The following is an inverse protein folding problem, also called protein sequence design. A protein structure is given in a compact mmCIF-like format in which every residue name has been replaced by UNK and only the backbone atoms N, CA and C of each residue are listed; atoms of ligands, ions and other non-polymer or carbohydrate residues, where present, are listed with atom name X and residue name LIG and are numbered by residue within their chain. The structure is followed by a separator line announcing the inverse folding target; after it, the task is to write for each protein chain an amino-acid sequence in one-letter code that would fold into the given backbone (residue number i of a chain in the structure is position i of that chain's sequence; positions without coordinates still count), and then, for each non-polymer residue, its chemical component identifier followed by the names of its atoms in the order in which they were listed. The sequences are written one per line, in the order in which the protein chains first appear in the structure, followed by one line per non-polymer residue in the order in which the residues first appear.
data_IF_118085857622
#
_entry.id   IF_118085857622
#
_cell.length_a   1.000
_cell.length_b   1.000
_cell.length_c   1.000
_cell.angle_alpha   90.00
_cell.angle_beta   90.00
_cell.angle_gamma   90.00
#
_symmetry.space_group_name_H-M   'P 1'
#
loop_
_entity.id
_entity.type
_entity.pdbx_description
1 polymer ?
#
# COMPACT_ATOMS: atom_id res chain seq x y z
N UNK A 1 49.94 -49.35 -44.40
CA UNK A 1 49.87 -50.85 -43.23
C UNK A 1 48.92 -50.45 -42.09
N UNK A 2 47.58 -51.24 -42.69
CA UNK A 2 46.60 -51.91 -42.37
C UNK A 2 46.39 -51.93 -40.81
N UNK A 3 44.87 -52.44 -40.29
CA UNK A 3 44.02 -53.20 -40.76
C UNK A 3 42.68 -53.03 -39.93
N UNK A 4 41.47 -52.23 -40.32
CA UNK A 4 39.85 -52.54 -40.35
C UNK A 4 39.56 -52.52 -39.10
N UNK A 5 38.28 -52.21 -38.41
CA UNK A 5 37.17 -52.70 -38.23
C UNK A 5 36.75 -53.19 -36.79
N UNK A 6 35.45 -52.66 -36.31
CA UNK A 6 34.54 -53.46 -35.85
C UNK A 6 33.70 -53.93 -34.85
N UNK A 7 32.64 -53.08 -34.36
CA UNK A 7 31.55 -53.77 -33.46
C UNK A 7 31.50 -54.08 -32.33
N UNK A 8 30.60 -54.15 -31.22
CA UNK A 8 29.02 -54.71 -30.77
C UNK A 8 29.94 -55.46 -29.44
N UNK A 9 29.10 -55.03 -28.60
CA UNK A 9 28.27 -55.99 -27.86
C UNK A 9 28.34 -56.61 -26.94
N UNK A 10 27.94 -56.55 -25.89
CA UNK A 10 26.76 -57.95 -24.54
C UNK A 10 27.27 -58.73 -24.13
N UNK A 11 26.26 -58.75 -22.73
CA UNK A 11 25.93 -60.02 -22.20
C UNK A 11 27.16 -60.91 -21.73
N UNK A 12 27.43 -61.31 -20.25
CA UNK A 12 26.19 -61.62 -19.28
C UNK A 12 26.57 -61.85 -17.91
N UNK A 13 25.85 -62.08 -16.76
CA UNK A 13 25.41 -62.56 -15.48
C UNK A 13 26.55 -61.99 -14.65
N UNK A 14 25.77 -61.45 -13.23
CA UNK A 14 24.99 -62.08 -12.48
C UNK A 14 25.74 -61.93 -10.94
N UNK A 15 25.23 -61.41 -9.61
CA UNK A 15 23.59 -61.54 -9.25
C UNK A 15 24.48 -60.54 -8.05
N UNK A 16 23.32 -60.18 -7.27
CA UNK A 16 22.93 -59.68 -6.14
C UNK A 16 22.68 -58.09 -5.88
N UNK A 17 21.28 -57.82 -4.67
CA UNK A 17 21.06 -57.00 -4.43
C UNK A 17 19.62 -56.22 -5.20
N UNK A 18 18.36 -57.12 -5.92
CA UNK A 18 17.01 -56.72 -5.58
C UNK A 18 16.48 -56.44 -4.12
N UNK A 19 16.43 -55.19 -3.74
CA UNK A 19 15.52 -55.62 -2.10
C UNK A 19 15.66 -53.77 -1.87
N UNK A 20 14.53 -53.04 -1.71
CA UNK A 20 14.01 -51.64 -1.41
C UNK A 20 14.23 -51.05 -2.08
N UNK A 21 13.26 -51.06 -3.16
CA UNK A 21 12.56 -49.58 -4.05
C UNK A 21 11.31 -49.97 -4.86
N UNK A 22 10.29 -50.47 -4.09
CA UNK A 22 9.05 -50.51 -4.22
C UNK A 22 7.45 -51.46 -3.14
N UNK A 23 7.35 -50.47 -2.33
CA UNK A 23 6.22 -50.25 -1.29
C UNK A 23 6.53 -49.15 -0.81
N UNK A 24 6.28 -47.80 -1.14
CA UNK A 24 5.49 -46.64 -0.36
C UNK A 24 4.68 -45.74 -1.47
N UNK A 25 3.94 -46.25 -1.97
CA UNK A 25 2.66 -45.74 -2.75
C UNK A 25 1.66 -46.59 -2.15
N UNK A 26 0.57 -46.01 -1.45
CA UNK A 26 -0.47 -46.73 -0.84
C UNK A 26 -0.54 -46.93 0.93
N UNK A 27 -0.25 -45.93 1.63
CA UNK A 27 -0.39 -45.36 2.88
C UNK A 27 -1.03 -44.30 3.75
N UNK A 28 -1.67 -43.31 2.62
CA UNK A 28 -1.94 -41.79 2.87
C UNK A 28 -3.38 -41.50 2.06
N UNK A 29 -4.39 -42.40 2.12
CA UNK A 29 -5.50 -42.15 1.15
C UNK A 29 -6.58 -42.95 1.79
N UNK A 30 -6.30 -43.62 3.59
CA UNK A 30 -7.54 -44.35 4.36
C UNK A 30 -7.60 -43.60 5.78
N UNK A 31 -7.37 -42.21 6.06
CA UNK A 31 -7.98 -41.37 6.99
C UNK A 31 -8.70 -40.73 6.68
N UNK A 32 -9.69 -40.79 5.97
CA UNK A 32 -10.59 -39.16 5.62
C UNK A 32 -12.24 -39.98 5.84
N UNK A 33 -12.13 -41.02 6.58
CA UNK A 33 -13.97 -41.48 6.56
C UNK A 33 -13.34 -42.51 8.20
N UNK A 34 -13.73 -41.56 9.20
CA UNK A 34 -14.57 -41.65 9.98
C UNK A 34 -14.53 -40.64 11.02
N UNK A 35 -15.03 -39.33 11.34
CA UNK A 35 -15.45 -38.26 11.56
C UNK A 35 -16.74 -37.83 11.23
N UNK A 36 -17.60 -38.47 11.02
CA UNK A 36 -19.16 -38.31 10.46
C UNK A 36 -19.46 -38.79 11.95
N UNK A 37 -20.01 -38.34 13.09
CA UNK A 37 -21.14 -38.83 14.32
C UNK A 37 -20.54 -38.49 15.66
N UNK A 38 -21.08 -37.00 16.10
CA UNK A 38 -21.20 -36.97 17.10
C UNK A 38 -21.26 -35.35 17.92
N UNK A 39 -22.29 -34.78 17.63
CA UNK A 39 -22.55 -33.72 18.61
C UNK A 39 -23.85 -33.39 18.20
N UNK A 40 -25.17 -33.99 19.10
CA UNK A 40 -26.35 -33.29 19.02
C UNK A 40 -26.49 -32.32 19.61
N UNK A 41 -27.40 -31.50 19.39
CA UNK A 41 -28.98 -30.62 19.86
C UNK A 41 -28.09 -29.63 21.18
N UNK A 42 -28.19 -28.70 21.49
CA UNK A 42 -28.73 -27.89 22.45
C UNK A 42 -29.55 -26.65 21.88
N UNK A 43 -30.69 -26.85 21.49
CA UNK A 43 -31.55 -25.65 21.68
C UNK A 43 -31.69 -25.11 22.75
N UNK A 44 -31.04 -23.42 23.14
CA UNK A 44 -31.78 -22.76 24.38
C UNK A 44 -32.43 -21.85 23.79
N UNK A 45 -33.43 -22.19 24.41
CA UNK A 45 -34.56 -21.20 24.85
C UNK A 45 -34.94 -20.43 25.62
N UNK A 46 -34.50 -19.21 25.06
CA UNK A 46 -34.68 -18.19 26.20
C UNK A 46 -36.27 -17.52 26.07
N UNK A 47 -36.51 -17.75 27.42
CA UNK A 47 -38.19 -17.36 27.99
C UNK A 47 -38.44 -15.84 27.91
N UNK A 48 -39.18 -15.42 27.11
CA UNK A 48 -39.65 -13.99 27.79
C UNK A 48 -40.07 -13.69 29.26
N UNK A 49 -39.21 -13.04 29.63
CA UNK A 49 -40.16 -12.51 31.20
C UNK A 49 -40.83 -11.12 30.86
N UNK A 50 -41.55 -10.64 30.69
CA UNK A 50 -42.59 -9.61 31.04
C UNK A 50 -43.06 -9.44 32.30
N UNK A 51 -42.44 -8.40 32.85
CA UNK A 51 -42.19 -7.93 34.39
C UNK A 51 -43.56 -6.65 34.57
N UNK A 52 -44.61 -7.13 34.27
CA UNK A 52 -46.08 -5.87 34.61
C UNK A 52 -45.61 -5.85 36.32
N UNK A 53 -46.12 -4.64 36.23
CA UNK A 53 -45.59 -3.84 37.66
C UNK A 53 -47.32 -2.91 37.87
N UNK A 54 -48.22 -3.27 38.61
CA UNK A 54 -49.23 -2.34 38.59
C UNK A 54 -48.79 -0.41 38.78
N UNK A 55 -49.66 0.31 38.65
CA UNK A 55 -50.44 1.68 38.88
C UNK A 55 -50.61 1.39 40.28
N UNK A 56 -50.01 2.85 40.72
CA UNK A 56 -50.76 3.53 42.28
C UNK A 56 -50.58 4.85 41.61
N UNK A 57 -51.56 5.50 41.55
CA UNK A 57 -51.55 6.76 41.33
C UNK A 57 -51.78 8.01 42.18
N UNK A 58 -51.56 9.02 41.90
CA UNK A 58 -52.39 10.05 42.49
C UNK A 58 -52.41 11.11 41.82
N UNK A 59 -53.77 12.16 41.60
CA UNK A 59 -53.80 13.00 41.12
C UNK A 59 -53.14 14.76 40.69
N UNK A 60 -53.34 14.97 39.37
CA UNK A 60 -53.62 16.56 39.61
C UNK A 60 -54.17 17.37 37.92
N UNK A 61 -55.30 17.90 38.07
CA UNK A 61 -56.07 18.16 37.49
C UNK A 61 -55.46 19.09 36.36
N UNK A 62 -55.89 18.34 34.71
CA UNK A 62 -56.89 19.35 34.01
C UNK A 62 -55.49 19.93 32.97
N UNK A 63 -55.59 20.34 31.91
CA UNK A 63 -56.16 21.06 30.89
C UNK A 63 -55.78 20.19 29.44
N UNK A 64 -57.41 20.00 29.11
CA UNK A 64 -57.83 19.71 27.63
C UNK A 64 -57.54 20.51 26.05
N UNK A 65 -56.71 20.45 25.55
CA UNK A 65 -56.85 20.74 24.30
C UNK A 65 -56.32 20.21 23.20
N UNK A 66 -57.07 19.57 22.43
CA UNK A 66 -56.85 18.44 21.33
C UNK A 66 -56.97 18.87 20.09
N UNK A 67 -55.77 18.44 19.56
CA UNK A 67 -55.78 18.65 17.65
C UNK A 67 -54.70 17.65 17.20
N UNK A 68 -54.66 16.72 16.85
CA UNK A 68 -54.13 15.58 15.42
C UNK A 68 -53.04 15.86 14.88
N UNK A 69 -53.02 14.60 14.78
CA UNK A 69 -51.74 14.47 13.98
C UNK A 69 -50.70 15.37 13.10
N UNK A 70 -49.37 14.73 13.74
CA UNK A 70 -48.36 13.71 12.68
C UNK A 70 -47.33 13.34 13.72
N UNK A 71 -47.37 12.04 13.38
CA UNK A 71 -45.95 11.10 13.40
C UNK A 71 -45.21 11.60 13.04
N UNK A 72 -43.83 12.66 12.93
CA UNK A 72 -42.61 12.48 12.54
C UNK A 72 -41.88 11.67 12.63
N UNK A 73 -41.97 11.07 11.40
CA UNK A 73 -40.91 10.23 10.62
C UNK A 73 -39.79 10.29 11.51
N UNK A 74 -39.19 9.94 12.05
CA UNK A 74 -37.62 9.52 12.23
C UNK A 74 -37.23 9.45 10.53
N UNK A 75 -36.87 10.31 9.86
CA UNK A 75 -35.33 10.50 9.35
C UNK A 75 -34.86 9.10 9.80
N UNK A 76 -34.84 7.78 9.41
CA UNK A 76 -33.62 6.90 9.02
C UNK A 76 -32.43 7.35 8.54
N UNK A 77 -31.54 8.37 9.20
CA UNK A 77 -30.45 8.63 8.22
C UNK A 77 -30.05 7.14 7.93
N UNK A 78 -29.83 6.90 6.57
CA UNK A 78 -29.49 5.56 6.27
C UNK A 78 -27.41 5.79 6.60
N UNK A 79 -27.57 4.61 7.39
CA UNK A 79 -25.90 3.97 8.12
C UNK A 79 -25.02 4.54 6.99
N UNK A 80 -24.32 5.47 7.31
CA UNK A 80 -23.05 5.81 6.52
C UNK A 80 -22.47 4.43 6.43
N UNK A 81 -22.38 4.22 5.12
CA UNK A 81 -21.64 3.47 4.45
C UNK A 81 -20.29 2.38 5.29
N UNK A 82 -19.99 1.32 5.30
CA UNK A 82 -18.65 1.09 5.93
C UNK A 82 -17.64 1.28 5.22
N UNK A 83 -16.37 1.08 5.59
CA UNK A 83 -15.66 0.41 4.32
C UNK A 83 -14.17 -0.04 5.05
N UNK A 84 -12.96 0.00 4.11
CA UNK A 84 -11.94 -0.69 4.24
C UNK A 84 -11.11 -0.11 3.72
N UNK A 85 -9.99 0.09 3.75
CA UNK A 85 -8.53 0.53 3.49
C UNK A 85 -7.29 0.05 3.55
N UNK A 86 -6.99 -0.53 2.04
CA UNK A 86 -5.78 -1.70 1.84
C UNK A 86 -4.51 -1.07 0.71
N UNK A 87 -3.52 -1.40 1.08
CA UNK A 87 -2.17 -1.04 0.15
C UNK A 87 -1.36 -0.92 0.81
N UNK A 88 -0.36 0.01 -0.31
CA UNK A 88 0.74 0.16 0.35
C UNK A 88 0.93 1.76 1.26
N UNK A 89 2.41 2.55 0.86
CA UNK A 89 2.20 3.78 1.28
C UNK A 89 1.71 5.09 0.80
N UNK A 90 1.12 4.82 -0.42
CA UNK A 90 -0.07 5.44 -0.84
C UNK A 90 -1.28 5.87 -0.41
N UNK A 91 -1.49 4.65 0.24
CA UNK A 91 -2.70 4.53 0.79
C UNK A 91 -2.67 4.98 2.36
N UNK A 92 -1.59 4.47 2.75
CA UNK A 92 -1.31 4.60 4.31
C UNK A 92 -0.82 6.47 4.75
N UNK A 93 -0.34 7.16 3.58
CA UNK A 93 -0.03 8.46 3.37
C UNK A 93 1.07 8.78 4.64
N UNK A 94 2.10 7.78 4.32
CA UNK A 94 2.97 8.14 5.33
C UNK A 94 3.86 9.20 5.31
N UNK A 95 3.92 10.18 6.40
CA UNK A 95 4.41 11.43 6.83
C UNK A 95 3.40 12.33 6.85
N UNK A 96 2.23 12.08 6.43
CA UNK A 96 1.47 13.03 6.55
C UNK A 96 0.35 13.36 7.88
N UNK A 97 0.36 14.48 8.10
CA UNK A 97 -0.23 15.32 9.92
C UNK A 97 0.13 14.66 10.67
N UNK A 98 1.54 13.79 11.02
CA UNK A 98 2.34 13.00 12.18
C UNK A 98 3.49 14.15 12.34
N UNK A 99 3.83 14.50 13.33
CA UNK A 99 5.01 14.74 13.73
C UNK A 99 5.64 14.61 14.86
N UNK A 100 6.59 13.34 14.36
CA UNK A 100 7.48 12.76 14.95
C UNK A 100 7.46 11.57 14.83
N UNK A 101 7.34 10.25 15.80
CA UNK A 101 7.03 8.86 15.35
C UNK A 101 5.82 8.20 15.22
N UNK A 102 6.01 7.35 13.79
CA UNK A 102 4.86 6.93 13.35
C UNK A 102 4.58 5.24 13.66
N UNK A 103 3.33 4.81 13.50
CA UNK A 103 3.06 3.15 13.92
C UNK A 103 3.90 2.57 12.68
N UNK A 104 4.19 1.24 13.28
CA UNK A 104 4.94 0.49 11.82
C UNK A 104 4.52 0.54 10.50
N UNK A 105 3.19 0.58 10.36
CA UNK A 105 2.71 1.09 8.82
C UNK A 105 2.83 2.27 7.97
N UNK A 106 3.04 3.27 9.36
CA UNK A 106 2.96 4.75 8.68
C UNK A 106 1.73 5.41 8.46
N UNK A 107 0.79 5.32 8.97
CA UNK A 107 -0.69 5.85 8.90
C UNK A 107 -0.43 7.07 9.03
N UNK A 108 -0.63 7.79 8.18
CA UNK A 108 -0.64 9.18 8.77
C UNK A 108 -2.36 9.68 8.61
N UNK A 109 -2.45 10.33 9.19
CA UNK A 109 -3.47 10.82 10.12
C UNK A 109 -4.62 12.13 8.50
N UNK A 110 -4.07 12.71 8.15
CA UNK A 110 -4.41 13.33 6.40
C UNK A 110 -4.29 11.76 5.29
N UNK A 111 -4.10 11.01 5.02
CA UNK A 111 -4.16 9.93 3.98
C UNK A 111 -5.37 10.09 3.42
N UNK A 112 -5.23 9.96 1.91
CA UNK A 112 -6.86 9.62 1.58
C UNK A 112 -7.92 9.07 2.04
N UNK A 113 -7.43 8.10 2.38
CA UNK A 113 -8.47 7.01 3.37
C UNK A 113 -9.01 7.89 4.94
N UNK A 114 -8.20 8.30 5.90
CA UNK A 114 -8.64 8.81 6.70
C UNK A 114 -9.46 10.15 6.46
N UNK A 115 -9.02 10.57 5.21
CA UNK A 115 -10.08 11.81 5.04
C UNK A 115 -11.32 11.89 4.32
N UNK A 116 -11.62 10.50 3.72
CA UNK A 116 -12.44 10.03 3.34
C UNK A 116 -13.52 9.43 4.76
N UNK A 117 -12.63 8.68 5.78
CA UNK A 117 -13.59 8.50 6.85
C UNK A 117 -13.79 10.02 7.89
N UNK A 118 -12.96 10.98 7.52
CA UNK A 118 -13.30 12.42 8.36
C UNK A 118 -14.45 12.68 7.67
N UNK A 119 -14.94 12.91 6.25
CA UNK A 119 -15.69 13.42 5.31
C UNK A 119 -17.47 12.34 5.40
N UNK A 120 -17.35 11.55 5.68
CA UNK A 120 -18.32 10.13 5.60
C UNK A 120 -18.65 10.01 7.15
N UNK A 121 -17.64 10.48 7.86
CA UNK A 121 -17.94 9.89 9.25
C UNK A 121 -19.01 7.82 8.77
N UNK A 122 -18.45 7.18 8.81
CA UNK A 122 -18.69 5.73 8.35
C UNK A 122 -19.16 4.89 9.30
N UNK A 123 -20.26 3.76 9.75
CA UNK A 123 -20.80 3.51 10.65
C UNK A 123 -19.46 2.09 11.02
N UNK A 124 -18.43 1.97 9.66
CA UNK A 124 -17.21 1.47 10.78
C UNK A 124 -16.03 1.70 9.28
N UNK A 125 -14.80 2.24 9.86
CA UNK A 125 -13.64 1.92 8.81
C UNK A 125 -12.59 1.07 9.52
N UNK A 126 -11.83 0.31 8.74
CA UNK A 126 -10.82 -0.28 9.06
C UNK A 126 -9.55 0.00 7.89
N UNK A 127 -8.69 0.82 8.79
CA UNK A 127 -7.44 1.28 8.09
C UNK A 127 -6.27 0.02 8.59
N UNK A 128 -6.26 -0.53 7.04
CA UNK A 128 -5.24 -1.54 6.63
C UNK A 128 -3.77 -1.39 5.65
N UNK A 129 -3.78 -0.38 5.68
CA UNK A 129 -2.95 -0.30 4.69
C UNK A 129 -1.76 0.28 5.59
N UNK A 130 -0.55 -0.55 4.15
CA UNK A 130 1.23 -0.94 5.43
C UNK A 130 2.48 -0.43 4.38
N UNK A 131 2.96 0.54 4.87
CA UNK A 131 4.20 1.21 4.10
C UNK A 131 5.06 -0.36 3.41
N UNK A 132 5.36 -0.53 2.63
CA UNK A 132 6.16 -1.59 2.05
C UNK A 132 5.61 -2.42 1.35
N UNK A 133 4.07 -2.40 1.64
CA UNK A 133 3.16 -3.82 1.39
C UNK A 133 3.50 -3.87 -0.12
N UNK A 134 3.86 -5.49 -0.84
CA UNK A 134 3.74 -5.54 -2.44
C UNK A 134 2.13 -6.23 -2.30
N UNK A 135 1.61 -7.00 -3.50
CA UNK A 135 0.65 -7.24 -3.33
C UNK A 135 0.78 -9.03 -2.95
N UNK A 136 1.92 -9.41 -3.39
CA UNK A 136 2.05 -11.08 -1.73
C UNK A 136 2.12 -10.70 -0.34
N UNK A 137 2.49 -9.39 0.56
CA UNK A 137 2.28 -8.88 1.52
C UNK A 137 1.21 -8.83 2.15
N UNK A 138 0.10 -8.19 1.06
CA UNK A 138 -1.39 -8.19 1.28
C UNK A 138 -2.18 -9.50 1.32
N UNK A 139 -1.81 -10.20 0.71
CA UNK A 139 -2.74 -11.71 0.23
C UNK A 139 -2.39 -12.66 1.77
N UNK A 140 -3.78 -13.64 1.73
CA UNK A 140 -3.90 -14.28 3.12
C UNK A 140 -2.61 -15.09 3.17
N UNK A 141 -2.16 -15.40 4.19
CA UNK A 141 -1.08 -16.44 4.86
C UNK A 141 0.17 -15.49 4.79
N UNK A 142 0.28 -14.48 4.22
CA UNK A 142 1.40 -13.92 4.53
C UNK A 142 1.57 -13.42 5.60
N UNK A 143 3.24 -13.05 6.18
CA UNK A 143 3.51 -12.56 7.46
C UNK A 143 2.37 -11.15 7.90
N UNK A 144 2.63 -10.13 6.45
CA UNK A 144 1.90 -8.98 6.99
C UNK A 144 0.49 -8.74 6.36
N UNK A 145 -0.48 -10.37 6.38
CA UNK A 145 -1.86 -10.06 5.44
C UNK A 145 -2.44 -9.13 6.06
N UNK A 146 -2.66 -8.05 5.16
CA UNK A 146 -3.89 -7.20 5.28
C UNK A 146 -5.59 -7.84 4.78
N UNK A 147 -5.15 -9.04 3.97
CA UNK A 147 -6.21 -9.98 4.06
C UNK A 147 -6.65 -10.49 5.37
N UNK A 148 -5.83 -10.94 5.78
CA UNK A 148 -6.27 -11.82 7.28
C UNK A 148 -6.25 -10.91 8.60
N UNK A 149 -5.72 -9.48 8.79
CA UNK A 149 -6.36 -8.70 9.71
C UNK A 149 -8.10 -8.01 9.15
N UNK A 150 -8.25 -8.46 8.07
CA UNK A 150 -9.97 -7.48 7.50
C UNK A 150 -10.77 -8.35 8.25
N UNK A 151 -11.28 -7.48 9.64
CA UNK A 151 -12.66 -7.92 10.33
C UNK A 151 -14.00 -7.86 9.57
N UNK A 152 -13.92 -8.80 9.34
CA UNK A 152 -15.26 -9.02 8.02
C UNK A 152 -16.64 -9.36 9.05
N UNK A 153 -16.96 -8.58 10.43
CA UNK A 153 -17.96 -8.84 11.18
C UNK A 153 -18.44 -7.23 11.23
N UNK A 154 -17.71 -6.16 11.14
CA UNK A 154 -18.44 -5.14 10.61
C UNK A 154 -18.81 -5.09 9.43
N UNK A 155 -19.71 -3.80 9.33
CA UNK A 155 -20.81 -3.64 7.91
C UNK A 155 -19.20 -3.04 7.26
N UNK A 156 -19.19 -3.40 5.86
CA UNK A 156 -18.50 -3.41 5.03
C UNK A 156 -19.14 -2.67 3.57
N UNK A 157 -19.19 -2.02 2.89
CA UNK A 157 -19.98 -1.23 1.67
C UNK A 157 -19.15 -1.13 0.20
N UNK A 158 -17.64 -0.83 0.86
CA UNK A 158 -16.83 -0.94 -0.03
C UNK A 158 -15.49 -0.75 0.38
N UNK A 159 -14.52 -1.12 -0.48
CA UNK A 159 -13.22 -1.19 -0.45
C UNK A 159 -12.51 0.12 -1.09
N UNK A 160 -11.11 0.70 -0.12
CA UNK A 160 -9.91 1.58 -1.21
C UNK A 160 -8.78 0.79 -1.31
N UNK A 161 -7.91 0.83 -2.41
CA UNK A 161 -7.01 0.02 -2.26
C UNK A 161 -5.93 1.12 -3.59
N UNK A 162 -4.64 0.65 -3.06
CA UNK A 162 -3.87 1.30 -3.60
C UNK A 162 -2.10 0.21 -3.38
N UNK A 163 -1.66 -0.30 -4.23
CA UNK A 163 -0.84 -1.15 -4.68
C UNK A 163 -0.06 -1.77 -5.67
N UNK A 164 1.10 -1.91 -5.70
CA UNK A 164 2.31 -2.51 -7.15
C UNK A 164 2.96 -1.97 -7.22
N UNK A 165 3.59 -0.30 -6.50
CA UNK A 165 4.56 0.43 -6.53
C UNK A 165 5.84 -0.14 -5.94
N UNK A 166 5.80 -0.92 -5.19
CA UNK A 166 6.64 -1.96 -4.19
C UNK A 166 7.08 -3.22 -5.46
N UNK A 167 5.92 -3.63 -5.69
CA UNK A 167 6.51 -4.75 -6.81
C UNK A 167 6.64 -4.83 -8.16
N UNK A 168 7.00 -3.10 -8.69
CA UNK A 168 7.84 -3.16 -9.71
C UNK A 168 9.35 -2.86 -9.28
N UNK A 169 9.43 -2.23 -8.17
CA UNK A 169 11.11 -2.01 -7.76
C UNK A 169 10.84 -0.49 -8.34
N UNK A 170 10.07 0.42 -7.22
CA UNK A 170 9.87 2.03 -7.43
C UNK A 170 11.46 2.45 -6.74
N UNK A 171 11.07 1.74 -5.37
CA UNK A 171 12.64 1.99 -4.65
C UNK A 171 14.23 1.80 -5.39
N UNK A 172 13.92 0.58 -5.96
CA UNK A 172 15.41 0.50 -6.87
C UNK A 172 15.70 1.71 -7.81
N UNK A 173 14.73 1.89 -8.45
CA UNK A 173 14.46 2.80 -9.30
C UNK A 173 15.12 4.72 -8.70
N UNK A 174 14.02 4.79 -7.79
CA UNK A 174 14.67 5.91 -6.94
C UNK A 174 16.00 5.88 -6.71
N UNK A 175 16.37 4.86 -6.05
CA UNK A 175 17.55 4.86 -5.39
C UNK A 175 18.74 4.40 -6.60
N UNK A 176 18.63 3.80 -7.76
CA UNK A 176 19.66 4.30 -8.52
C UNK A 176 19.72 5.32 -9.23
N UNK A 177 18.78 5.83 -9.40
CA UNK A 177 18.25 6.96 -10.81
C UNK A 177 18.63 8.66 -9.94
N UNK A 178 18.04 8.74 -8.73
CA UNK A 178 17.89 9.93 -8.13
C UNK A 178 18.49 10.23 -7.08
N UNK A 179 18.60 9.24 -5.97
CA UNK A 179 19.32 9.78 -4.37
C UNK A 179 20.44 8.76 -4.54
N UNK A 180 21.34 7.65 -4.52
CA UNK A 180 21.98 6.63 -4.84
C UNK A 180 22.87 6.35 -3.52
N UNK A 181 21.31 5.89 -2.31
CA UNK A 181 21.80 6.02 -1.01
C UNK A 181 22.96 4.77 -0.95
N UNK A 182 23.29 3.57 -1.68
CA UNK A 182 24.48 3.01 -1.98
C UNK A 182 25.73 3.58 -2.60
N UNK A 183 25.28 4.62 -2.58
CA UNK A 183 26.41 5.57 -3.39
C UNK A 183 26.88 4.75 -4.93
N UNK A 184 27.84 4.47 -5.65
CA UNK A 184 28.38 3.94 -6.32
C UNK A 184 27.92 2.47 -6.68
N UNK A 185 27.63 1.84 -5.51
CA UNK A 185 26.88 0.50 -5.78
C UNK A 185 25.08 0.40 -5.36
N UNK A 186 24.96 1.52 -5.77
CA UNK A 186 22.99 1.69 -6.44
C UNK A 186 22.81 1.29 -7.69
N UNK A 187 24.06 0.58 -8.36
CA UNK A 187 23.77 0.03 -9.86
C UNK A 187 23.67 1.44 -10.72
N UNK A 188 23.15 1.35 -11.73
CA UNK A 188 22.76 1.95 -13.09
C UNK A 188 21.14 2.58 -12.91
N UNK A 189 21.14 3.36 -13.42
CA UNK A 189 19.90 4.06 -14.21
C UNK A 189 19.18 3.50 -14.57
N UNK A 190 19.51 2.86 -15.55
CA UNK A 190 19.50 1.75 -16.95
C UNK A 190 18.89 0.59 -16.65
N UNK A 191 19.90 0.14 -15.67
CA UNK A 191 19.61 -1.34 -15.34
C UNK A 191 18.33 -0.94 -14.41
N UNK A 192 18.02 -0.04 -13.37
CA UNK A 192 17.05 0.19 -12.66
C UNK A 192 15.82 -0.18 -13.37
N UNK A 193 15.79 0.77 -14.46
CA UNK A 193 14.57 1.35 -15.36
C UNK A 193 14.31 -0.06 -16.11
N UNK A 194 15.13 -0.76 -16.74
CA UNK A 194 14.87 -2.27 -17.59
C UNK A 194 14.17 -3.16 -16.71
N UNK A 195 15.08 -3.18 -15.44
CA UNK A 195 14.58 -4.47 -14.62
C UNK A 195 13.14 -4.17 -14.32
N UNK A 196 12.22 -2.49 -13.70
CA UNK A 196 11.23 -2.36 -13.67
C UNK A 196 10.32 -2.36 -14.97
N UNK A 197 10.76 -2.14 -16.23
CA UNK A 197 10.03 -2.79 -17.29
C UNK A 197 9.82 -4.34 -17.12
N UNK A 198 10.74 -5.07 -17.37
CA UNK A 198 10.49 -6.66 -16.84
C UNK A 198 9.44 -7.29 -16.37
N UNK A 199 9.52 -6.27 -14.97
CA UNK A 199 8.77 -6.47 -14.02
C UNK A 199 7.26 -6.49 -14.29
N UNK A 200 6.98 -5.50 -15.09
CA UNK A 200 5.99 -4.74 -15.74
C UNK A 200 5.60 -5.43 -16.74
N UNK A 201 6.02 -6.04 -17.96
CA UNK A 201 6.11 -7.03 -18.72
C UNK A 201 5.57 -8.38 -18.19
N UNK A 202 5.89 -8.61 -17.37
CA UNK A 202 5.41 -10.12 -16.81
C UNK A 202 3.97 -10.13 -16.66
N UNK A 203 3.11 -11.46 -16.72
CA UNK A 203 2.23 -11.94 -16.30
C UNK A 203 1.89 -11.67 -14.96
N UNK A 204 3.02 -12.02 -14.23
CA UNK A 204 3.27 -11.93 -12.34
C UNK A 204 2.41 -10.93 -11.20
N UNK A 205 2.56 -9.35 -11.81
CA UNK A 205 1.67 -9.28 -11.41
C UNK A 205 0.29 -8.34 -11.74
N UNK A 206 0.24 -8.97 -13.06
CA UNK A 206 -1.56 -9.16 -13.17
C UNK A 206 -2.07 -9.97 -12.43
N UNK A 207 -1.30 -11.56 -12.41
CA UNK A 207 -1.89 -12.55 -11.84
C UNK A 207 -1.90 -12.37 -10.09
N UNK A 208 -0.86 -11.84 -9.42
CA UNK A 208 -1.19 -11.66 -7.86
C UNK A 208 -1.94 -11.03 -7.80
N UNK A 209 -1.87 -9.13 -8.53
CA UNK A 209 -3.10 -8.59 -8.39
C UNK A 209 -4.53 -9.40 -8.08
N UNK A 210 -4.61 -9.84 -9.40
CA UNK A 210 -6.53 -10.70 -9.62
C UNK A 210 -6.32 -11.27 -8.03
N UNK A 211 -5.34 -12.30 -7.68
CA UNK A 211 -5.78 -13.33 -6.89
C UNK A 211 -5.51 -12.32 -5.63
N UNK A 212 -5.35 -11.43 -5.21
CA UNK A 212 -5.35 -10.41 -4.05
C UNK A 212 -6.79 -9.97 -4.62
N UNK A 213 -7.25 -9.54 -5.49
CA UNK A 213 -8.52 -8.99 -5.61
C UNK A 213 -9.52 -9.61 -5.34
N UNK A 214 -9.64 -11.00 -5.51
CA UNK A 214 -10.63 -12.01 -5.77
C UNK A 214 -10.42 -12.61 -4.23
N UNK A 215 -9.53 -12.74 -3.68
CA UNK A 215 -9.34 -13.03 -1.76
C UNK A 215 -9.86 -11.99 -1.11
N UNK A 216 -9.55 -10.43 -1.37
CA UNK A 216 -10.41 -9.40 -0.91
C UNK A 216 -12.20 -9.55 -1.17
N UNK A 217 -12.59 -9.91 -2.64
CA UNK A 217 -13.71 -10.17 -2.57
C UNK A 217 -14.46 -11.42 -1.75
N UNK A 218 -13.63 -12.56 -2.02
CA UNK A 218 -14.57 -13.48 -1.18
C UNK A 218 -14.36 -13.18 0.29
N UNK A 219 -13.35 -12.88 0.63
CA UNK A 219 -13.46 -12.68 2.24
C UNK A 219 -14.52 -11.72 2.82
N UNK A 220 -14.74 -10.76 2.22
CA UNK A 220 -15.88 -9.98 2.38
C UNK A 220 -17.40 -10.16 2.19
N UNK A 221 -17.48 -11.86 1.09
CA UNK A 221 -18.83 -12.37 0.56
C UNK A 221 -19.15 -11.38 -0.44
N UNK A 222 -18.52 -11.10 -1.21
CA UNK A 222 -19.19 -9.72 -2.05
C UNK A 222 -20.45 -9.56 -2.75
N UNK A 223 -20.72 -11.49 -3.07
CA UNK A 223 -21.89 -11.98 -3.52
C UNK A 223 -23.23 -11.87 -2.63
N UNK A 224 -23.50 -11.33 -1.84
CA UNK A 224 -24.57 -10.94 -1.33
C UNK A 224 -24.07 -8.92 -0.56
N UNK A 225 -23.46 -8.89 -1.40
CA UNK A 225 -23.29 -7.55 -1.48
C UNK A 225 -23.29 -7.13 -2.32
N UNK A 226 -24.34 -6.80 -3.64
CA UNK A 226 -24.67 -6.19 -5.05
C UNK A 226 -23.77 -5.27 -4.76
N UNK A 227 -23.84 -4.02 -4.85
CA UNK A 227 -23.29 -2.70 -4.56
C UNK A 227 -21.99 -2.52 -3.89
N UNK A 228 -21.40 -3.71 -3.29
CA UNK A 228 -19.66 -3.70 -3.39
C UNK A 228 -18.58 -3.42 -4.19
N UNK A 229 -18.19 -2.41 -4.31
CA UNK A 229 -17.03 -2.09 -5.11
C UNK A 229 -15.61 -1.63 -4.56
N UNK A 230 -14.32 -2.57 -5.32
CA UNK A 230 -13.25 -1.81 -5.21
C UNK A 230 -12.92 -0.54 -6.05
N UNK A 231 -12.46 0.67 -5.08
CA UNK A 231 -11.58 1.70 -5.79
C UNK A 231 -10.02 1.14 -5.84
N UNK A 232 -9.65 1.21 -6.84
CA UNK A 232 -8.14 1.25 -6.84
C UNK A 232 -7.51 2.67 -7.49
N UNK A 233 -6.57 3.09 -6.56
CA UNK A 233 -6.05 4.38 -7.19
C UNK A 233 -4.29 4.13 -8.22
N UNK A 234 -4.65 4.75 -8.83
CA UNK A 234 -3.28 4.71 -9.96
C UNK A 234 -2.43 5.53 -8.95
N UNK A 235 -1.15 5.94 -9.97
CA UNK A 235 0.15 6.59 -9.38
C UNK A 235 0.06 7.78 -9.81
N UNK A 236 0.86 9.37 -9.16
CA UNK A 236 0.94 10.36 -9.96
C UNK A 236 2.64 10.23 -10.51
N UNK A 237 2.76 10.94 -11.72
CA UNK A 237 4.11 11.28 -12.27
C UNK A 237 5.06 12.60 -11.40
N UNK A 238 6.33 12.21 -11.25
CA UNK A 238 6.94 12.75 -9.74
C UNK A 238 7.72 14.04 -10.68
N UNK A 239 7.64 14.93 -11.71
CA UNK A 239 8.29 15.26 -12.28
C UNK A 239 7.58 16.34 -13.24
N UNK A 240 7.53 17.60 -13.29
CA UNK A 240 7.79 18.13 -14.62
C UNK A 240 8.79 17.92 -15.44
N UNK A 241 8.36 17.54 -16.66
CA UNK A 241 9.35 16.97 -17.87
C UNK A 241 9.63 17.76 -18.98
N UNK A 242 8.95 18.77 -18.70
CA UNK A 242 9.24 20.23 -19.72
C UNK A 242 9.81 21.47 -19.97
N UNK A 243 10.23 21.56 -18.04
CA UNK A 243 11.14 22.64 -17.72
C UNK A 243 12.37 22.68 -18.24
N UNK A 244 13.92 23.23 -18.65
CA UNK A 244 14.87 23.26 -18.26
C UNK A 244 15.30 23.47 -16.91
N UNK A 245 14.91 23.93 -16.17
CA UNK A 245 15.71 24.78 -14.61
C UNK A 245 15.81 23.77 -13.73
N UNK A 246 15.77 22.09 -14.03
CA UNK A 246 16.30 20.85 -13.40
C UNK A 246 17.67 20.25 -14.07
N UNK A 247 17.64 20.80 -14.98
CA UNK A 247 19.15 19.88 -15.86
C UNK A 247 19.98 19.63 -15.28
N UNK A 248 20.44 20.72 -14.30
CA UNK A 248 22.03 21.00 -13.30
C UNK A 248 21.42 20.49 -11.91
N UNK A 249 20.44 19.97 -11.97
CA UNK A 249 19.78 19.87 -10.18
C UNK A 249 20.36 18.29 -9.74
N UNK A 250 20.33 17.98 -8.63
CA UNK A 250 20.77 17.04 -8.00
C UNK A 250 19.62 16.62 -6.67
N UNK A 251 19.20 15.17 -6.69
CA UNK A 251 18.70 14.96 -4.92
C UNK A 251 19.90 13.86 -4.31
N UNK A 252 20.48 13.67 -5.43
CA UNK A 252 21.51 12.79 -4.67
C UNK A 252 22.23 12.84 -3.29
N UNK A 253 21.99 11.73 -2.20
CA UNK A 253 22.80 12.39 -0.85
C UNK A 253 23.94 12.36 -0.98
N UNK A 254 25.30 12.19 -2.21
CA UNK A 254 26.30 12.38 -1.86
C UNK A 254 26.78 13.23 -2.96
N UNK A 255 28.30 13.46 -2.84
CA UNK A 255 28.83 14.39 -4.02
C UNK A 255 28.74 13.85 -5.14
N UNK A 256 28.09 15.04 -6.18
CA UNK A 256 28.38 14.12 -7.37
C UNK A 256 27.00 13.38 -8.05
N UNK A 257 25.87 13.12 -6.94
CA UNK A 257 24.64 12.85 -7.26
C UNK A 257 24.26 13.21 -8.73
N UNK A 258 23.58 11.86 -9.37
CA UNK A 258 22.55 12.03 -10.73
C UNK A 258 22.03 13.23 -11.45
N UNK A 259 22.10 13.91 -12.27
CA UNK A 259 21.27 15.31 -12.72
C UNK A 259 19.91 14.56 -13.07
N UNK A 260 18.93 15.57 -12.86
CA UNK A 260 17.65 15.32 -13.01
C UNK A 260 17.08 16.19 -14.06
N UNK A 261 17.96 15.40 -15.42
CA UNK A 261 17.84 15.69 -16.80
C UNK A 261 16.31 15.90 -17.00
N UNK A 262 15.94 16.28 -18.30
CA UNK A 262 14.29 16.06 -19.17
C UNK A 262 14.56 14.31 -19.17
N UNK A 263 15.72 13.76 -20.05
CA UNK A 263 15.51 12.36 -19.95
C UNK A 263 15.36 11.76 -18.88
N UNK A 264 15.74 11.99 -17.86
CA UNK A 264 15.97 11.15 -16.73
C UNK A 264 14.26 11.02 -16.04
N UNK A 265 13.95 12.44 -16.02
CA UNK A 265 12.49 12.36 -15.99
C UNK A 265 11.40 12.22 -16.53
N UNK A 266 11.64 12.50 -17.94
CA UNK A 266 10.44 11.38 -18.69
C UNK A 266 10.69 10.13 -18.99
N UNK A 267 11.65 9.16 -18.17
CA UNK A 267 11.86 7.94 -18.39
C UNK A 267 10.86 7.44 -17.23
N UNK A 268 11.09 8.24 -15.76
CA UNK A 268 10.96 7.81 -14.77
C UNK A 268 9.23 8.13 -14.59
N UNK A 269 9.11 9.33 -15.28
CA UNK A 269 7.44 9.40 -16.04
C UNK A 269 6.59 8.29 -16.57
N UNK A 270 7.49 8.15 -17.83
CA UNK A 270 6.67 6.75 -18.22
C UNK A 270 6.65 5.56 -18.14
N UNK A 271 7.71 5.38 -16.62
CA UNK A 271 7.59 3.92 -15.97
C UNK A 271 5.85 4.07 -15.15
N UNK A 272 6.16 5.67 -14.55
CA UNK A 272 4.79 5.66 -13.76
C UNK A 272 3.13 5.37 -14.71
N UNK A 273 3.22 6.19 -16.10
CA UNK A 273 2.16 5.90 -16.93
C UNK A 273 1.73 4.43 -17.42
N UNK A 274 3.40 3.98 -17.39
CA UNK A 274 2.94 2.71 -17.67
C UNK A 274 2.73 1.37 -16.52
N UNK A 275 2.78 1.87 -15.36
CA UNK A 275 2.33 1.16 -14.32
C UNK A 275 0.60 1.42 -14.10
N UNK A 276 0.35 3.01 -14.62
CA UNK A 276 -1.08 3.21 -13.98
C UNK A 276 -2.02 2.08 -15.49
N UNK A 277 -1.52 2.20 -16.51
CA UNK A 277 -1.70 1.32 -17.69
C UNK A 277 -1.99 -0.36 -17.44
N UNK A 278 -1.33 -0.66 -16.92
CA UNK A 278 -0.80 -1.65 -16.67
C UNK A 278 -2.29 -2.21 -15.50
N UNK A 279 -2.21 -1.29 -14.09
CA UNK A 279 -3.37 -1.49 -13.09
C UNK A 279 -4.37 -1.27 -13.92
N UNK A 280 -4.70 -0.65 -14.86
CA UNK A 280 -6.07 -0.42 -15.62
C UNK A 280 -6.55 -1.46 -16.47
N UNK A 281 -5.84 -1.67 -17.42
CA UNK A 281 -5.48 -3.29 -17.96
C UNK A 281 -6.12 -4.49 -17.33
N UNK A 282 -5.51 -4.71 -16.02
CA UNK A 282 -5.62 -5.60 -14.93
C UNK A 282 -7.09 -5.45 -14.43
N UNK A 283 -7.51 -4.52 -14.01
CA UNK A 283 -9.27 -3.92 -13.21
C UNK A 283 -9.92 -4.42 -14.90
N UNK A 284 -9.46 -3.44 -15.97
CA UNK A 284 -10.60 -4.33 -17.11
C UNK A 284 -10.64 -5.57 -17.11
N UNK A 285 -9.83 -6.12 -16.92
CA UNK A 285 -9.81 -7.71 -17.57
C UNK A 285 -10.61 -8.54 -16.43
N UNK A 286 -10.28 -8.08 -14.94
CA UNK A 286 -11.05 -8.79 -13.89
C UNK A 286 -12.52 -8.17 -14.23
N UNK A 287 -13.02 -7.18 -14.08
CA UNK A 287 -14.32 -6.47 -14.29
C UNK A 287 -15.17 -7.46 -15.21
N UNK A 288 -14.53 -8.10 -16.86
CA UNK A 288 -15.21 -8.44 -17.75
C UNK A 288 -15.69 -9.97 -17.19
N UNK A 289 -14.89 -10.20 -15.74
CA UNK A 289 -15.20 -11.18 -15.46
C UNK A 289 -16.89 -11.66 -14.40
N UNK A 290 -17.09 -9.93 -14.46
CA UNK A 290 -18.46 -9.64 -13.46
C UNK A 290 -19.55 -9.42 -14.74
N UNK A 291 -20.85 -9.58 -14.13
CA UNK A 291 -22.25 -8.76 -14.73
C UNK A 291 -21.90 -7.65 -14.39
N UNK A 292 -21.63 -7.07 -13.50
CA UNK A 292 -21.51 -5.95 -13.34
C UNK A 292 -20.00 -5.34 -12.78
N UNK A 293 -19.32 -4.56 -12.99
CA UNK A 293 -17.98 -3.63 -12.68
C UNK A 293 -18.11 -3.70 -11.11
N UNK A 294 -17.04 -4.75 -10.80
CA UNK A 294 -16.68 -4.96 -9.33
C UNK A 294 -15.12 -3.85 -9.02
N UNK A 295 -14.89 -3.04 -9.91
CA UNK A 295 -13.32 -2.74 -9.50
C UNK A 295 -13.48 -1.22 -10.21
N UNK A 296 -13.65 -0.22 -9.56
CA UNK A 296 -12.84 1.65 -10.24
C UNK A 296 -12.00 2.07 -10.00
N UNK A 297 -11.26 1.96 -11.15
CA UNK A 297 -9.67 2.93 -11.16
C UNK A 297 -10.05 4.19 -11.26
N UNK A 298 -9.24 4.45 -10.29
CA UNK A 298 -9.12 6.20 -10.12
C UNK A 298 -7.12 6.54 -10.79
N UNK A 299 -7.44 7.89 -11.49
CA UNK A 299 -6.26 7.77 -11.95
C UNK A 299 -6.34 9.58 -11.67
N UNK A 300 -5.43 9.72 -10.98
CA UNK A 300 -5.16 10.83 -10.98
C UNK A 300 -4.11 12.03 -10.94
N UNK A 301 -3.67 11.52 -11.77
CA UNK A 301 -1.69 11.70 -12.39
C UNK A 301 -2.04 13.51 -12.75
N UNK A 302 -3.33 13.80 -13.49
CA UNK A 302 -2.81 15.04 -14.08
C UNK A 302 -3.35 16.54 -13.13
N UNK A 303 -4.28 15.65 -12.37
CA UNK A 303 -4.36 16.87 -10.84
C UNK A 303 -3.32 17.05 -10.09
N UNK A 304 -1.81 16.58 -10.39
CA UNK A 304 -0.51 16.67 -10.00
C UNK A 304 -0.05 17.71 -10.83
N UNK A 305 -0.38 17.82 -12.49
CA UNK A 305 0.31 19.36 -13.06
C UNK A 305 0.57 20.40 -12.28
N UNK A 306 1.55 21.08 -12.25
CA UNK A 306 1.61 22.12 -11.34
C UNK A 306 2.46 22.20 -9.92
N UNK A 307 2.77 20.84 -9.46
CA UNK A 307 2.66 20.28 -7.93
C UNK A 307 3.76 19.45 -8.15
N UNK A 308 4.47 18.79 -8.86
CA UNK A 308 5.73 18.24 -9.45
C UNK A 308 6.82 18.95 -8.75
N UNK A 309 7.85 17.56 -8.84
CA UNK A 309 9.12 18.38 -8.98
C UNK A 309 9.45 19.36 -10.20
N UNK A 310 10.38 19.76 -10.03
CA UNK A 310 10.96 20.76 -11.22
C UNK A 310 10.02 21.41 -12.20
N UNK A 311 8.72 21.99 -11.35
CA UNK A 311 7.87 22.83 -11.93
C UNK A 311 8.41 24.37 -12.15
N UNK A 312 7.42 25.07 -13.38
CA UNK A 312 8.72 26.21 -13.79
C UNK A 312 8.95 27.24 -12.25
N UNK A 313 10.04 28.08 -12.83
CA UNK A 313 10.26 29.57 -11.70
C UNK A 313 10.91 28.32 -10.17
N UNK A 314 11.00 27.04 -10.48
CA UNK A 314 10.80 26.61 -9.08
C UNK A 314 12.89 26.32 -9.28
N UNK A 315 13.98 26.34 -8.09
CA UNK A 315 14.84 25.56 -8.25
C UNK A 315 15.43 24.50 -7.23
N UNK A 316 15.29 23.67 -7.88
CA UNK A 316 15.38 22.11 -7.08
C UNK A 316 17.14 21.74 -5.92
N UNK A 317 16.53 21.44 -4.89
CA UNK A 317 15.62 20.92 -4.12
C UNK A 317 15.45 22.15 -3.41
N UNK A 318 14.05 22.78 -3.36
CA UNK A 318 13.47 23.60 -2.33
C UNK A 318 12.79 23.11 -1.64
N UNK A 319 13.35 22.75 0.12
CA UNK A 319 12.68 22.61 0.94
C UNK A 319 11.74 22.88 1.49
N UNK A 320 12.02 24.10 1.62
CA UNK A 320 10.87 25.24 2.18
C UNK A 320 9.66 25.26 1.55
N UNK A 321 9.26 24.93 -0.19
CA UNK A 321 8.91 24.74 -1.07
C UNK A 321 7.25 23.99 -0.42
N UNK A 322 6.29 24.88 -0.35
CA UNK A 322 4.68 24.31 -0.12
C UNK A 322 3.70 23.34 -0.78
N UNK A 323 3.98 24.19 -2.18
CA UNK A 323 3.16 24.21 -3.35
C UNK A 323 3.38 22.75 -3.94
N UNK A 324 4.93 21.91 -3.59
CA UNK A 324 5.03 21.07 -3.99
C UNK A 324 3.57 19.66 -3.40
N UNK A 325 3.45 18.71 -4.18
CA UNK A 325 2.26 17.68 -3.33
C UNK A 325 3.59 16.29 -3.01
N UNK A 326 4.69 16.46 -3.32
CA UNK A 326 5.24 15.24 -2.87
C UNK A 326 6.59 15.40 -1.84
N UNK A 327 6.83 14.69 -1.09
CA UNK A 327 7.50 15.24 0.31
C UNK A 327 8.86 14.91 -0.43
N UNK A 328 10.17 16.36 -0.12
CA UNK A 328 11.23 15.86 -0.81
C UNK A 328 12.01 14.88 1.01
N UNK A 329 13.04 15.14 0.97
CA UNK A 329 13.94 14.32 2.15
C UNK A 329 13.78 15.09 3.24
N UNK A 330 13.23 14.94 4.54
CA UNK A 330 13.04 16.06 5.35
C UNK A 330 12.09 16.90 5.45
N UNK A 331 11.73 16.87 4.49
CA UNK A 331 10.68 17.78 3.92
C UNK A 331 9.59 18.43 4.94
N UNK A 332 9.27 19.16 5.64
CA UNK A 332 7.41 19.09 5.96
C UNK A 332 6.21 18.34 5.46
N UNK A 333 5.18 18.11 6.32
CA UNK A 333 3.79 18.11 5.28
C UNK A 333 3.38 19.51 4.74
N UNK A 334 2.49 20.02 4.22
CA UNK A 334 1.84 20.84 3.44
C UNK A 334 0.17 20.85 3.90
N UNK A 335 -0.20 20.31 4.99
CA UNK A 335 -1.57 20.86 5.59
C UNK A 335 -2.03 22.08 5.40
N UNK A 336 -3.48 22.16 5.23
CA UNK A 336 -3.48 23.72 5.22
C UNK A 336 -3.54 24.51 6.88
N UNK A 337 -2.99 26.05 7.13
CA UNK A 337 -3.11 26.85 7.86
C UNK A 337 -4.67 26.23 8.99
N UNK A 338 -4.00 25.87 10.22
CA UNK A 338 -4.98 25.53 11.27
C UNK A 338 -5.26 23.79 11.17
N UNK A 339 -4.99 23.41 10.20
CA UNK A 339 -5.14 21.74 9.96
C UNK A 339 -3.66 21.26 11.27
N UNK A 340 -4.53 20.14 12.22
CA UNK A 340 -3.78 19.83 13.37
C UNK A 340 -2.89 18.48 13.09
N UNK A 341 -1.67 19.26 13.36
CA UNK A 341 -0.78 17.78 13.50
C UNK A 341 -0.62 17.00 14.62
N UNK A 342 -0.82 15.72 14.52
CA UNK A 342 -0.51 14.99 15.46
C UNK A 342 0.61 15.00 16.29
N UNK A 343 1.26 15.65 17.24
CA UNK A 343 2.58 15.70 17.73
C UNK A 343 2.61 14.42 18.63
N UNK A 344 3.63 13.35 18.08
CA UNK A 344 3.97 11.54 19.08
C UNK A 344 5.49 12.38 19.55
N UNK A 345 5.77 11.50 20.39
CA UNK A 345 7.15 11.28 20.68
C UNK A 345 8.33 11.67 19.56
N UNK A 346 9.39 12.53 20.33
CA UNK A 346 9.92 13.55 19.42
C UNK A 346 10.42 12.07 17.96
N UNK A 347 10.49 12.63 17.03
CA UNK A 347 11.26 11.86 15.93
C UNK A 347 12.36 11.01 16.35
N UNK A 348 12.44 9.88 16.71
CA UNK A 348 13.35 9.06 17.39
C UNK A 348 14.69 8.59 16.45
N UNK A 349 15.87 9.99 16.81
CA UNK A 349 16.82 9.61 15.92
C UNK A 349 17.32 7.91 16.06
N UNK A 350 17.65 7.35 15.24
CA UNK A 350 17.85 5.70 15.31
C UNK A 350 19.56 5.85 16.61
N UNK A 351 19.33 5.05 17.80
CA UNK A 351 20.03 4.79 18.79
C UNK A 351 21.59 3.91 17.52
N UNK A 352 22.70 4.79 18.06
CA UNK A 352 23.78 4.37 17.67
C UNK A 352 24.14 2.77 17.77
N UNK A 353 23.37 2.17 18.33
CA UNK A 353 22.96 0.37 18.26
C UNK A 353 22.17 -0.12 17.75
N UNK A 354 21.62 0.80 17.24
CA UNK A 354 20.49 -0.07 16.43
C UNK A 354 20.81 -0.51 14.90
N UNK A 355 20.16 -1.87 14.77
CA UNK A 355 20.38 -2.62 13.93
C UNK A 355 20.69 -1.88 12.61
N UNK A 356 20.04 -1.13 12.16
CA UNK A 356 19.71 -0.51 10.86
C UNK A 356 20.47 0.70 10.91
N UNK A 357 21.78 0.73 11.56
CA UNK A 357 22.94 1.59 11.54
C UNK A 357 24.41 0.77 11.29
N UNK A 358 23.90 -0.33 11.50
CA UNK A 358 25.05 -1.74 11.59
C UNK A 358 25.32 -2.11 9.77
N UNK A 359 25.57 -1.78 9.13
CA UNK A 359 26.29 -2.28 7.76
C UNK A 359 26.48 -3.62 7.64
N UNK A 360 26.40 -4.62 8.43
CA UNK A 360 26.50 -6.09 8.58
C UNK A 360 25.55 -6.69 8.01
N UNK A 361 24.42 -6.10 9.41
CA UNK A 361 23.51 -6.75 9.98
C UNK A 361 21.73 -6.19 9.41
N UNK A 362 22.08 -4.68 8.74
CA UNK A 362 20.76 -3.82 8.48
C UNK A 362 19.97 -4.61 7.12
N UNK A 363 20.91 -5.26 6.42
CA UNK A 363 19.77 -5.19 4.61
C UNK A 363 18.59 -6.14 5.30
N UNK A 364 18.62 -7.64 6.11
CA UNK A 364 17.70 -8.67 5.69
C UNK A 364 16.60 -7.89 6.92
N UNK A 365 16.55 -6.89 7.83
CA UNK A 365 15.34 -6.81 8.53
C UNK A 365 14.89 -5.37 7.56
N UNK A 366 15.59 -4.79 6.95
CA UNK A 366 15.13 -3.21 6.14
C UNK A 366 14.43 -4.22 5.10
N UNK A 367 15.03 -5.11 4.37
CA UNK A 367 14.36 -5.80 3.14
C UNK A 367 12.72 -6.26 3.05
N UNK A 368 12.87 -6.65 4.85
CA UNK A 368 11.67 -7.57 5.07
C UNK A 368 10.67 -6.57 5.50
N UNK A 369 11.01 -5.61 6.37
CA UNK A 369 9.90 -4.44 6.37
C UNK A 369 9.49 -3.47 5.28
N UNK A 370 9.84 -3.55 4.47
CA UNK A 370 9.71 -2.95 2.72
C UNK A 370 9.80 -1.43 2.85
N UNK A 371 10.41 -0.87 3.69
CA UNK A 371 10.57 0.26 4.49
C UNK A 371 11.28 1.24 3.40
N UNK A 372 11.54 2.24 2.65
CA UNK A 372 12.05 2.55 1.93
C UNK A 372 13.22 3.19 2.89
N UNK A 373 12.83 3.98 4.00
CA UNK A 373 13.27 4.74 4.94
C UNK A 373 14.72 3.91 5.63
N UNK A 374 14.20 2.71 6.05
CA UNK A 374 14.95 1.94 6.79
C UNK A 374 16.16 1.20 5.57
N UNK A 375 15.48 1.15 4.15
CA UNK A 375 16.39 0.45 3.36
C UNK A 375 17.58 1.49 2.73
N UNK A 376 17.15 2.74 3.10
CA UNK A 376 17.87 4.14 2.28
C UNK A 376 18.68 4.23 3.68
N UNK A 377 18.57 4.17 4.58
CA UNK A 377 19.51 4.16 6.17
C UNK A 377 20.39 3.06 6.18
N UNK A 378 20.07 1.80 6.01
CA UNK A 378 21.15 0.98 5.68
C UNK A 378 21.87 0.74 5.17
N UNK A 379 21.66 1.52 3.51
CA UNK A 379 22.25 1.42 2.17
C UNK A 379 23.18 2.32 2.37
N UNK A 380 23.37 3.70 2.84
CA UNK A 380 23.79 4.64 3.68
C UNK A 380 24.74 4.14 4.39
N UNK A 381 24.88 3.37 5.32
CA UNK A 381 25.70 2.77 6.20
C UNK A 381 26.74 1.77 5.81
N UNK A 382 26.04 0.61 5.11
CA UNK A 382 26.54 0.38 4.22
C UNK A 382 27.85 1.21 2.87
N UNK A 383 27.26 2.12 2.61
CA UNK A 383 28.16 2.71 1.70
C UNK A 383 29.21 3.44 2.25
N UNK A 384 28.92 4.10 3.27
CA UNK A 384 29.75 4.84 4.41
C UNK A 384 31.13 3.53 4.91
N UNK A 385 30.51 1.97 5.14
CA UNK A 385 31.30 1.08 5.36
C UNK A 385 32.35 1.07 4.36
N UNK A 386 31.62 0.84 3.01
CA UNK A 386 32.38 0.16 1.66
C UNK A 386 33.55 1.55 1.16
N UNK A 387 33.45 2.58 1.95
CA UNK A 387 34.26 3.94 1.02
C UNK A 387 33.71 5.13 2.57
N UNK A 388 35.16 4.65 3.35
CA UNK A 388 35.23 5.81 4.98
C UNK A 388 35.29 7.43 4.21
N UNK A 389 35.88 7.87 3.32
CA UNK A 389 35.55 9.17 2.82
C UNK A 389 34.62 10.07 2.33
N UNK A 390 33.70 8.87 1.93
CA UNK A 390 31.84 9.64 2.13
C UNK A 390 32.13 10.63 3.32
N UNK A 391 31.73 11.76 2.68
CA UNK A 391 32.23 13.07 4.10
C UNK A 391 30.20 12.59 4.72
N UNK A 392 30.44 12.62 5.86
CA UNK A 392 29.30 12.67 6.65
C UNK A 392 28.73 13.65 6.70
N UNK A 393 27.86 14.22 6.15
CA UNK A 393 26.81 15.60 6.78
C UNK A 393 26.62 15.14 7.41
N UNK A 394 26.58 14.21 8.28
CA UNK A 394 25.72 13.73 9.12
C UNK A 394 26.37 12.61 10.07
N UNK A 395 26.22 13.37 11.71
CA UNK A 395 26.44 12.31 12.89
C UNK A 395 25.45 11.60 12.76
N UNK A 396 25.53 9.84 13.46
CA UNK A 396 24.20 9.69 14.16
C UNK A 396 23.34 10.34 15.03
N UNK A 397 24.24 11.20 16.23
CA UNK A 397 23.63 11.98 16.89
C UNK A 397 22.67 13.33 16.45
N UNK A 398 21.75 13.07 17.35
CA UNK A 398 20.54 14.30 16.53
C UNK A 398 20.37 14.51 15.32
N UNK A 399 20.56 14.07 14.24
CA UNK A 399 20.25 14.38 13.10
C UNK A 399 19.08 14.01 12.36
N UNK A 400 18.57 14.89 11.77
CA UNK A 400 17.59 14.40 10.60
C UNK A 400 18.10 13.40 9.71
N UNK A 401 18.93 13.53 9.45
CA UNK A 401 19.58 12.05 8.54
C UNK A 401 19.43 10.93 8.95
N UNK A 402 19.31 10.58 10.27
CA UNK A 402 19.03 9.21 10.81
C UNK A 402 17.92 9.23 10.86
N UNK A 403 16.84 9.83 10.38
CA UNK A 403 14.93 9.08 10.92
C UNK A 403 14.52 8.16 9.48
N UNK A 404 14.19 7.20 9.90
CA UNK A 404 14.09 6.51 8.16
C UNK A 404 12.95 6.95 8.00
N UNK A 405 11.85 7.84 8.82
CA UNK A 405 10.74 8.23 7.92
C UNK A 405 10.71 9.24 6.83
N UNK A 406 12.42 9.94 7.67
CA UNK A 406 12.29 11.44 6.37
C UNK A 406 12.76 11.27 4.81
N UNK A 407 13.48 9.44 4.99
CA UNK A 407 13.79 9.00 3.52
C UNK A 407 12.56 8.00 3.38
N UNK A 408 11.74 7.58 3.68
CA UNK A 408 10.87 6.70 3.31
C UNK A 408 9.46 7.58 2.73
N UNK A 409 9.22 8.67 3.04
CA UNK A 409 8.10 9.59 2.90
C UNK A 409 8.19 10.02 1.33
N UNK A 410 9.36 10.47 1.18
CA UNK A 410 10.27 11.29 0.03
C UNK A 410 9.70 10.56 -1.07
N UNK A 411 9.21 11.20 -2.04
CA UNK A 411 8.71 10.85 -3.31
C UNK A 411 7.20 10.64 -2.82
N UNK A 412 6.33 10.67 -1.91
CA UNK A 412 5.20 10.10 -1.50
C UNK A 412 3.86 11.63 -1.48
N UNK A 413 2.90 11.56 -1.41
CA UNK A 413 2.17 12.74 -1.86
C UNK A 413 1.75 13.21 -0.22
N UNK A 414 2.09 14.72 -0.53
CA UNK A 414 2.01 15.35 0.93
C UNK A 414 0.09 15.57 1.11
N UNK A 415 -0.35 16.18 2.43
CA UNK A 415 -1.61 16.08 2.75
C UNK A 415 -2.38 16.74 1.67
N UNK A 416 -2.17 17.72 1.08
CA UNK A 416 -2.53 18.52 -0.06
C UNK A 416 -2.76 17.60 -1.27
N UNK A 417 -1.42 16.48 -2.11
CA UNK A 417 -1.70 15.58 -2.86
C UNK A 417 -2.62 14.53 -2.38
N UNK A 418 -2.86 14.03 -1.09
CA UNK A 418 -3.64 13.20 -0.75
C UNK A 418 -5.18 14.01 -0.98
N UNK A 419 -5.87 14.85 -0.31
CA UNK A 419 -6.80 15.78 -0.88
C UNK A 419 -7.14 15.37 -2.52
N UNK A 420 -6.23 16.00 -3.26
CA UNK A 420 -6.23 15.72 -4.74
C UNK A 420 -6.59 14.33 -4.73
N UNK A 421 -6.01 13.18 -4.14
CA UNK A 421 -6.78 11.75 -4.59
C UNK A 421 -7.64 11.89 -4.39
N UNK A 422 -8.44 12.02 -2.93
CA UNK A 422 -9.78 11.96 -2.39
C UNK A 422 -10.49 12.62 -3.28
N UNK A 423 -10.41 14.12 -3.62
CA UNK A 423 -11.15 14.52 -4.81
C UNK A 423 -11.75 13.59 -5.79
N UNK A 424 -10.40 12.95 -6.54
CA UNK A 424 -10.60 11.87 -7.75
C UNK A 424 -11.54 10.78 -7.48
N UNK A 425 -11.32 10.21 -6.49
CA UNK A 425 -12.11 9.31 -6.06
C UNK A 425 -13.66 9.71 -6.10
N UNK A 426 -14.02 10.82 -4.96
CA UNK A 426 -15.04 11.38 -5.20
C UNK A 426 -15.76 11.74 -6.55
N UNK A 427 -14.88 12.29 -7.28
CA UNK A 427 -15.10 12.74 -9.10
C UNK A 427 -15.71 11.55 -9.58
N UNK A 428 -14.78 10.63 -9.46
CA UNK A 428 -14.91 9.58 -10.08
C UNK A 428 -16.47 8.49 -9.51
N UNK A 429 -16.36 8.09 -8.56
CA UNK A 429 -17.67 8.24 -7.80
C UNK A 429 -18.90 8.56 -8.26
N UNK A 430 -19.22 10.21 -8.50
CA UNK A 430 -20.74 10.77 -8.54
C UNK A 430 -20.50 10.79 -10.10
N UNK A 431 -19.58 9.94 -11.16
CA UNK A 431 -20.02 9.99 -12.60
C UNK A 431 -20.77 8.25 -12.35
N UNK A 432 -20.17 7.25 -12.00
CA UNK A 432 -20.39 5.90 -11.82
C UNK A 432 -21.82 6.31 -11.37
N UNK A 433 -22.05 6.69 -9.61
CA UNK A 433 -23.00 6.43 -8.98
C UNK A 433 -24.31 7.79 -9.37
N UNK A 434 -23.92 8.53 -10.31
CA UNK A 434 -25.15 9.57 -10.73
C UNK A 434 -25.77 10.05 -9.69
N UNK A 435 -24.40 10.57 -8.94
CA UNK A 435 -24.97 11.61 -7.60
C UNK A 435 -24.75 13.65 -8.25
N UNK A 436 -25.95 13.93 -8.14
CA UNK A 436 -25.87 15.25 -8.72
C UNK A 436 -25.03 16.47 -8.06
N UNK A 437 -24.35 17.21 -8.58
CA UNK A 437 -23.47 18.41 -8.13
C UNK A 437 -24.69 19.34 -7.40
N UNK A 438 -24.24 19.04 -5.89
CA UNK A 438 -24.99 20.07 -5.10
C UNK A 438 -23.60 21.27 -5.13
#
# INVERSE_FOLDING_TARGET
MAKSRGDSDSSERGKVAVGAARVRRIVVVLLSLIAVHALEQQVLIVSKTQHVLGDTGADHKGISISSDFQQGHSNKSNPTAGFIALGDSYSAGIGTGIEGEEDDCRQGIHAYPQLINADRDPTAFQFLSCTGATTNDAMAGAEDSQVDRLNVSLPIDFALLSIGGNDLGFFDVINACVFRFYNFYSGTCEDALARSRVLLESDDFEIRLRILIMEILDKIRWEKKPSFAITVTGYARFFNELTDGCEDMSFGVWWNGPKLTKKLRSNMNTLVLNVNAKLRKTIDTINHSFTKDRLIFVDYDADFDGHRFCEPNVTEPDYERLDTWFFLVGGPDNADSGTKAQQTSDPKALSPTSSLVDPFSCLGPAQRAGDWGMLALCYMAMAKHCDPTLRENVSAQNSMWYVPTYYGKTFHPRTRGHKAIRNNIYKVWRTIYKVPST
#
